data_IF_330692070569
#
_entry.id   IF_330692070569
#
_cell.length_a   1.000
_cell.length_b   1.000
_cell.length_c   1.000
_cell.angle_alpha   90.00
_cell.angle_beta   90.00
_cell.angle_gamma   90.00
#
_symmetry.space_group_name_H-M   'P 1'
#
loop_
_entity.id
_entity.type
_entity.pdbx_description
1 polymer ?
#
# COMPACT_ATOMS: atom_id res chain seq x y z
N UNK A 1 -8.42 -22.89 13.43
CA UNK A 1 -6.96 -22.17 12.81
C UNK A 1 -7.51 -21.01 12.21
N UNK A 2 -7.48 -20.18 12.63
CA UNK A 2 -7.40 -18.31 11.97
C UNK A 2 -6.40 -17.84 11.84
N UNK A 3 -5.10 -18.62 12.00
CA UNK A 3 -3.70 -17.75 12.73
C UNK A 3 -2.89 -16.72 10.87
N UNK A 4 -2.97 -18.00 9.90
CA UNK A 4 -1.91 -17.16 9.20
C UNK A 4 -2.47 -16.04 7.84
N UNK A 5 -3.72 -16.17 7.47
CA UNK A 5 -4.26 -14.70 6.80
C UNK A 5 -4.38 -13.83 8.16
N UNK A 6 -4.92 -13.74 9.01
CA UNK A 6 -4.51 -12.48 9.85
C UNK A 6 -2.90 -11.96 10.40
N UNK A 7 -2.38 -12.99 10.17
CA UNK A 7 -0.54 -12.63 10.71
C UNK A 7 -0.11 -12.24 8.95
N UNK A 8 -0.70 -12.69 7.94
CA UNK A 8 -0.13 -11.85 6.66
C UNK A 8 -0.53 -10.32 6.38
N UNK A 9 -1.92 -10.28 7.02
CA UNK A 9 -2.52 -9.02 6.90
C UNK A 9 -2.09 -7.65 7.76
N UNK A 10 -1.75 -8.49 8.84
CA UNK A 10 -0.96 -7.32 9.96
C UNK A 10 0.05 -7.50 9.58
N UNK A 11 1.06 -8.15 8.93
CA UNK A 11 2.36 -7.68 8.13
C UNK A 11 2.26 -6.83 7.22
N UNK A 12 1.32 -7.05 6.41
CA UNK A 12 1.31 -5.95 5.34
C UNK A 12 1.47 -4.39 6.11
N UNK A 13 1.00 -4.18 7.23
CA UNK A 13 0.64 -3.29 8.03
C UNK A 13 1.66 -2.73 8.57
N UNK A 14 2.49 -2.93 9.34
CA UNK A 14 3.42 -3.41 9.69
C UNK A 14 4.59 -2.65 9.08
N UNK A 15 4.59 -2.84 7.89
CA UNK A 15 5.42 -2.34 6.98
C UNK A 15 5.12 -0.28 7.32
N UNK A 16 4.47 0.24 7.82
CA UNK A 16 4.10 1.70 8.10
C UNK A 16 4.85 1.92 9.45
N UNK A 17 5.37 0.89 10.53
CA UNK A 17 5.84 0.98 11.21
C UNK A 17 7.26 2.02 11.04
N UNK A 18 7.24 3.22 11.62
CA UNK A 18 8.42 3.75 11.57
C UNK A 18 8.70 4.57 10.19
N UNK A 19 7.63 4.71 9.31
CA UNK A 19 7.29 5.86 8.43
C UNK A 19 6.18 6.95 8.81
N UNK A 20 6.62 8.46 8.45
CA UNK A 20 6.05 9.41 8.83
C UNK A 20 4.72 9.40 7.71
N UNK A 21 3.30 9.14 7.88
CA UNK A 21 2.29 9.66 7.87
C UNK A 21 2.10 10.91 6.89
N UNK A 22 1.82 11.37 5.62
CA UNK A 22 2.05 12.74 5.15
C UNK A 22 0.52 12.56 5.08
N UNK A 23 0.05 11.89 4.57
CA UNK A 23 -1.56 12.05 4.07
C UNK A 23 -2.28 10.85 3.85
N UNK A 24 -3.78 10.90 4.04
CA UNK A 24 -4.42 9.75 3.64
C UNK A 24 -5.77 9.60 2.68
N UNK A 25 -5.67 9.16 1.32
CA UNK A 25 -6.94 9.43 0.50
C UNK A 25 -7.84 7.96 0.91
N UNK A 26 -9.43 8.36 0.83
CA UNK A 26 -9.77 7.19 0.86
C UNK A 26 -11.06 7.55 -0.16
N UNK A 27 -10.88 6.41 -1.27
CA UNK A 27 -12.00 6.53 -2.42
C UNK A 27 -12.47 5.33 -2.89
N UNK A 28 -13.78 5.48 -3.50
CA UNK A 28 -14.32 4.23 -3.85
C UNK A 28 -13.50 3.74 -5.07
N UNK A 29 -13.39 2.57 -5.57
CA UNK A 29 -12.78 2.05 -6.78
C UNK A 29 -13.95 1.01 -7.38
N UNK A 30 -15.14 0.72 -6.79
CA UNK A 30 -16.40 0.24 -7.22
C UNK A 30 -17.35 0.36 -6.28
N UNK A 31 -18.56 -0.41 -6.96
CA UNK A 31 -19.48 -0.84 -5.63
C UNK A 31 -19.77 -1.40 -4.87
N UNK A 32 -18.08 -2.39 -4.17
CA UNK A 32 -18.04 -3.15 -3.76
C UNK A 32 -16.47 -3.07 -3.07
N UNK A 33 -15.65 -2.74 -3.51
CA UNK A 33 -14.44 -2.17 -3.13
C UNK A 33 -13.93 -0.69 -3.00
N UNK A 34 -13.08 -0.57 -1.94
CA UNK A 34 -12.39 0.57 -1.64
C UNK A 34 -11.13 0.75 -1.60
N UNK A 35 -10.36 1.84 -2.19
CA UNK A 35 -9.43 2.04 -1.91
C UNK A 35 -8.39 2.98 -0.59
N UNK A 36 -7.57 2.79 0.31
CA UNK A 36 -7.01 3.33 0.66
C UNK A 36 -5.80 4.01 0.74
N UNK A 37 -5.24 5.25 0.57
CA UNK A 37 -3.88 5.36 -0.30
C UNK A 37 -3.32 6.53 1.04
N UNK A 38 -2.41 5.76 1.50
CA UNK A 38 -1.43 6.13 2.44
C UNK A 38 -0.11 7.09 1.86
N UNK A 39 -0.29 8.03 1.80
CA UNK A 39 1.08 8.66 1.64
C UNK A 39 1.99 9.02 2.65
N UNK A 40 3.65 8.59 2.59
CA UNK A 40 4.54 8.88 3.60
C UNK A 40 5.20 9.75 2.83
N UNK A 41 6.09 10.12 4.06
CA UNK A 41 7.45 10.80 3.27
C UNK A 41 8.47 9.74 2.61
N UNK A 42 8.57 8.54 2.59
CA UNK A 42 9.61 7.34 1.58
C UNK A 42 8.85 6.80 0.67
N UNK A 43 6.99 6.63 0.74
CA UNK A 43 6.51 6.26 -0.56
C UNK A 43 5.06 6.26 -0.56
N UNK A 44 4.31 5.72 -1.31
CA UNK A 44 2.68 5.62 -1.17
C UNK A 44 2.28 4.21 -0.96
N UNK A 45 1.82 4.11 0.52
CA UNK A 45 1.06 2.38 0.29
C UNK A 45 -0.69 2.66 -0.14
N UNK A 46 -1.02 1.70 -0.88
CA UNK A 46 -2.13 1.54 -1.59
C UNK A 46 -3.10 0.52 -0.95
N UNK A 47 -3.67 0.44 -0.09
CA UNK A 47 -4.68 -0.79 0.49
C UNK A 47 -6.02 -0.80 -0.50
N UNK A 48 -6.34 -1.77 -1.18
CA UNK A 48 -7.43 -2.13 -1.51
C UNK A 48 -8.74 -3.45 -0.62
N UNK A 49 -9.44 -2.74 -0.01
CA UNK A 49 -10.42 -3.44 0.80
C UNK A 49 -12.04 -3.85 -0.43
N UNK A 50 -12.25 -5.03 -0.74
CA UNK A 50 -13.47 -5.41 -1.08
C UNK A 50 -14.21 -6.41 -0.10
N UNK A 51 -15.63 -5.96 0.11
CA UNK A 51 -16.81 -6.30 0.70
C UNK A 51 -16.41 -8.47 1.02
N UNK A 52 -16.21 -8.93 0.15
CA UNK A 52 -16.36 -10.33 0.15
C UNK A 52 -14.77 -10.73 0.48
N UNK A 53 -13.09 -9.23 0.64
CA UNK A 53 -12.14 -10.28 0.81
C UNK A 53 -11.89 -10.64 2.34
N UNK A 54 -11.56 -11.07 2.91
CA UNK A 54 -10.99 -11.58 4.17
C UNK A 54 -9.95 -10.66 4.55
N UNK A 55 -9.00 -10.06 3.52
CA UNK A 55 -7.63 -8.95 3.97
C UNK A 55 -7.73 -8.00 2.74
N UNK A 56 -7.32 -6.64 3.03
CA UNK A 56 -6.90 -6.06 1.60
C UNK A 56 -5.23 -6.52 0.81
N UNK A 57 -5.80 -6.62 -0.63
CA UNK A 57 -4.38 -6.30 -0.98
C UNK A 57 -3.44 -5.09 -1.16
N UNK A 58 -2.30 -5.14 -1.00
CA UNK A 58 -1.21 -4.06 -0.42
C UNK A 58 -0.46 -3.77 -2.25
N UNK A 59 -0.58 -2.65 -2.79
CA UNK A 59 0.58 -2.11 -3.73
C UNK A 59 1.32 -1.12 -3.22
N UNK A 60 3.00 -1.32 -3.58
CA UNK A 60 3.42 -0.68 -2.49
C UNK A 60 4.16 0.26 -3.94
N UNK A 61 4.25 1.56 -3.44
CA UNK A 61 4.99 2.97 -4.63
C UNK A 61 6.13 3.13 -4.19
N UNK A 62 7.59 3.02 -3.90
CA UNK A 62 8.75 3.73 -3.53
C UNK A 62 9.04 4.70 -4.13
N UNK A 63 9.15 6.08 -3.65
CA UNK A 63 9.56 7.26 -4.53
C UNK A 63 11.24 6.98 -5.24
N UNK A 64 11.99 5.84 -4.72
CA UNK A 64 13.37 5.80 -5.38
C UNK A 64 13.09 4.85 -6.87
N UNK A 65 12.31 4.18 -7.40
CA UNK A 65 12.24 3.91 -8.76
C UNK A 65 11.74 4.63 -9.70
N UNK A 66 11.29 6.05 -9.89
CA UNK A 66 10.87 6.78 -10.58
C UNK A 66 11.80 8.06 -10.80
N UNK A 67 12.93 7.78 -10.98
CA UNK A 67 14.45 7.92 -11.14
C UNK A 67 14.71 7.58 -12.25
N UNK A 68 14.60 8.40 -13.75
CA UNK A 68 15.09 7.75 -14.81
C UNK A 68 16.84 7.81 -15.03
N UNK A 69 16.64 6.29 -15.20
CA UNK A 69 18.00 5.90 -15.35
C UNK A 69 19.48 6.79 -16.35
N UNK A 70 20.08 7.34 -15.72
CA UNK A 70 20.89 8.36 -15.98
C UNK A 70 21.82 7.89 -17.18
N UNK A 71 22.27 6.24 -16.57
CA UNK A 71 23.34 5.82 -17.60
C UNK A 71 23.02 5.27 -18.98
N UNK A 72 22.46 5.87 -19.98
CA UNK A 72 22.81 5.85 -21.17
C UNK A 72 23.02 7.32 -21.86
N UNK A 73 24.37 7.97 -21.64
CA UNK A 73 24.96 8.73 -22.73
C UNK A 73 26.53 7.94 -22.62
N UNK A 74 26.47 7.15 -23.84
CA UNK A 74 27.60 7.21 -24.28
C UNK A 74 27.55 6.92 -25.89
#
# INVERSE_FOLDING_TARGET
>A
MNSDLESECAANLMELVGKRVVDVEFRAHDDKCWRIYITTDSGRIVMTFCRDWKCPVVEKRDKVKDLPDSRKAN
#
